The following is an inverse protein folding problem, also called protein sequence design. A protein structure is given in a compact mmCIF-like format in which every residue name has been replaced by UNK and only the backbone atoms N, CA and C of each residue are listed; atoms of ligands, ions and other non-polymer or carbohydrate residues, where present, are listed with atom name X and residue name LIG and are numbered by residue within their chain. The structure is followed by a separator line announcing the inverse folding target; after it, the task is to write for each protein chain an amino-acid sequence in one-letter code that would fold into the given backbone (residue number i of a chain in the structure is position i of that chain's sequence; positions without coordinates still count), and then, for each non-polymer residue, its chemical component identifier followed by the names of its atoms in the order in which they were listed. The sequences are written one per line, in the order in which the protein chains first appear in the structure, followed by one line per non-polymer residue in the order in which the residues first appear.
data_IF_665079406419
#
_entry.id   IF_665079406419
#
_cell.length_a   1.000
_cell.length_b   1.000
_cell.length_c   1.000
_cell.angle_alpha   90.00
_cell.angle_beta   90.00
_cell.angle_gamma   90.00
#
_symmetry.space_group_name_H-M   'P 1'
#
loop_
_entity.id
_entity.type
_entity.pdbx_description
1 polymer ?
#
# COMPACT_ATOMS: atom_id res chain seq x y z
N UNK A 1 -46.44 -63.75 -31.24
CA UNK A 1 -46.23 -65.18 -31.25
C UNK A 1 -45.52 -64.68 -32.74
N UNK A 2 -44.33 -65.20 -32.70
CA UNK A 2 -43.25 -65.12 -34.29
C UNK A 2 -42.03 -64.13 -33.60
N UNK A 3 -40.77 -64.73 -33.36
CA UNK A 3 -39.63 -64.84 -33.80
C UNK A 3 -38.89 -64.09 -34.13
N UNK A 4 -37.73 -63.15 -33.86
CA UNK A 4 -36.42 -63.45 -33.28
C UNK A 4 -35.90 -63.46 -34.96
N UNK A 5 -34.21 -63.13 -35.17
CA UNK A 5 -32.94 -63.52 -35.51
C UNK A 5 -32.39 -62.26 -35.84
N UNK A 6 -31.08 -62.51 -35.20
CA UNK A 6 -29.36 -62.25 -35.59
C UNK A 6 -29.35 -60.75 -36.43
N UNK A 7 -28.36 -60.04 -35.63
CA UNK A 7 -26.41 -59.78 -35.14
C UNK A 7 -26.10 -59.81 -36.80
N UNK A 8 -25.20 -58.54 -36.89
CA UNK A 8 -23.63 -58.80 -36.93
C UNK A 8 -22.96 -56.77 -36.42
N UNK A 9 -22.03 -57.76 -36.58
CA UNK A 9 -20.69 -56.71 -36.06
C UNK A 9 -19.62 -55.92 -36.97
N UNK A 10 -19.36 -54.57 -37.10
CA UNK A 10 -17.85 -54.38 -37.35
C UNK A 10 -17.37 -53.09 -37.22
N UNK A 11 -16.46 -52.92 -36.89
CA UNK A 11 -15.56 -51.74 -37.02
C UNK A 11 -15.06 -50.13 -36.41
N UNK A 12 -14.29 -50.18 -35.32
CA UNK A 12 -13.70 -49.13 -34.87
C UNK A 12 -13.92 -47.71 -35.24
N UNK A 13 -13.99 -46.97 -34.05
CA UNK A 13 -13.31 -45.58 -34.24
C UNK A 13 -12.68 -45.14 -33.42
N UNK A 14 -11.58 -45.53 -32.69
CA UNK A 14 -10.97 -44.75 -31.34
C UNK A 14 -10.36 -43.61 -32.09
N UNK A 15 -10.45 -42.70 -31.77
CA UNK A 15 -10.04 -41.42 -32.32
C UNK A 15 -9.98 -40.40 -31.03
N UNK A 16 -8.76 -40.16 -30.32
CA UNK A 16 -8.80 -38.74 -29.24
C UNK A 16 -10.02 -37.91 -29.09
N UNK A 17 -9.73 -38.07 -28.07
CA UNK A 17 -10.86 -36.77 -27.40
C UNK A 17 -9.77 -36.43 -26.52
N UNK A 18 -8.36 -35.56 -26.77
CA UNK A 18 -7.51 -35.00 -26.28
C UNK A 18 -8.07 -33.64 -25.23
N UNK A 19 -7.41 -34.70 -24.21
CA UNK A 19 -7.29 -33.86 -22.85
C UNK A 19 -6.61 -32.41 -23.01
N UNK A 20 -7.26 -31.63 -23.38
CA UNK A 20 -7.16 -30.05 -22.86
C UNK A 20 -7.48 -29.90 -21.66
N UNK A 21 -7.21 -30.37 -20.68
CA UNK A 21 -6.95 -29.53 -19.64
C UNK A 21 -6.01 -28.75 -19.69
N UNK A 22 -6.47 -27.58 -20.46
CA UNK A 22 -5.64 -26.05 -19.94
C UNK A 22 -5.11 -26.06 -18.43
N UNK A 23 -4.26 -26.19 -18.15
CA UNK A 23 -3.62 -25.76 -17.12
C UNK A 23 -3.87 -24.32 -17.01
N UNK A 24 -5.01 -23.76 -16.69
CA UNK A 24 -4.99 -22.56 -16.91
C UNK A 24 -3.71 -22.14 -15.59
N UNK A 25 -2.84 -21.54 -15.77
CA UNK A 25 -1.97 -21.17 -15.21
C UNK A 25 -2.62 -19.97 -14.69
N UNK A 26 -3.27 -20.12 -13.45
CA UNK A 26 -3.56 -18.47 -13.06
C UNK A 26 -2.34 -17.65 -12.58
N UNK A 27 -1.82 -17.42 -13.58
CA UNK A 27 -0.42 -16.81 -12.92
C UNK A 27 -1.77 -15.28 -13.16
N UNK A 28 -2.32 -15.38 -11.69
CA UNK A 28 -2.29 -13.61 -11.08
C UNK A 28 -0.85 -13.49 -10.48
N UNK A 29 -0.36 -12.61 -11.60
CA UNK A 29 0.71 -11.90 -11.15
C UNK A 29 0.01 -11.30 -9.80
N UNK A 30 1.23 -11.34 -8.67
CA UNK A 30 0.81 -10.56 -7.66
C UNK A 30 0.84 -8.96 -8.18
N UNK A 31 0.02 -8.31 -7.67
CA UNK A 31 0.53 -6.54 -8.04
C UNK A 31 1.39 -5.92 -7.52
N UNK A 32 2.23 -6.08 -8.64
CA UNK A 32 3.49 -5.64 -7.98
C UNK A 32 3.33 -3.97 -7.66
N UNK A 33 4.05 -3.88 -6.16
CA UNK A 33 3.71 -2.44 -5.38
C UNK A 33 4.51 -1.35 -6.62
N UNK A 34 3.75 -0.06 -6.72
CA UNK A 34 4.41 0.62 -7.21
C UNK A 34 5.54 1.22 -7.13
N UNK A 35 6.34 1.84 -7.32
CA UNK A 35 7.64 2.55 -6.99
C UNK A 35 7.45 4.41 -7.10
N UNK A 36 8.27 5.13 -6.77
CA UNK A 36 8.87 6.19 -6.63
C UNK A 36 9.96 7.00 -6.60
N UNK A 37 10.47 7.72 -6.63
CA UNK A 37 11.79 8.36 -6.45
C UNK A 37 11.79 10.09 -5.99
N UNK A 38 11.75 10.06 -4.72
CA UNK A 38 12.15 11.33 -3.90
C UNK A 38 13.22 11.88 -4.34
N UNK A 39 13.58 13.20 -4.75
CA UNK A 39 14.61 13.87 -4.83
C UNK A 39 15.44 14.77 -4.00
N UNK A 40 16.30 14.88 -3.78
CA UNK A 40 16.70 16.28 -2.79
C UNK A 40 16.33 17.31 -3.23
N UNK A 41 15.16 18.47 -1.96
CA UNK A 41 14.76 19.72 -2.65
C UNK A 41 15.51 20.79 -2.56
N UNK A 42 15.95 21.35 -3.66
CA UNK A 42 17.21 22.71 -4.02
C UNK A 42 16.63 23.51 -3.66
N UNK A 43 15.95 23.63 -2.25
CA UNK A 43 15.41 24.74 -1.48
C UNK A 43 14.77 24.37 -0.22
N UNK A 44 14.83 25.25 0.40
CA UNK A 44 13.60 25.42 1.36
C UNK A 44 12.14 25.49 1.22
N UNK A 45 11.33 24.56 1.23
CA UNK A 45 9.99 24.32 0.96
C UNK A 45 9.18 25.39 2.22
N UNK A 46 8.35 25.57 1.36
CA UNK A 46 7.03 26.77 2.21
C UNK A 46 6.01 25.73 2.10
N UNK A 47 5.39 25.03 3.22
CA UNK A 47 4.32 24.41 3.46
C UNK A 47 2.96 25.16 3.65
N UNK A 48 2.66 25.64 2.80
CA UNK A 48 1.15 26.71 2.20
C UNK A 48 0.20 26.07 1.54
N UNK A 49 0.53 24.79 0.97
CA UNK A 49 -0.72 24.10 0.57
C UNK A 49 -0.84 24.16 -1.47
N UNK A 50 0.32 25.42 -1.64
CA UNK A 50 0.12 25.91 -3.28
C UNK A 50 1.17 25.00 -3.86
N UNK A 51 2.11 24.43 -3.74
CA UNK A 51 3.14 23.80 -4.20
C UNK A 51 3.89 24.44 -5.61
N UNK A 52 3.93 25.54 -5.55
CA UNK A 52 4.42 26.17 -6.33
C UNK A 52 6.25 26.87 -6.07
N UNK A 53 6.58 26.32 -5.15
CA UNK A 53 7.94 26.32 -5.35
C UNK A 53 9.11 25.65 -6.02
N UNK A 54 10.08 25.89 -6.44
CA UNK A 54 10.66 25.50 -7.76
C UNK A 54 11.23 24.19 -7.83
N UNK A 55 11.40 23.42 -6.33
CA UNK A 55 11.30 22.08 -6.16
C UNK A 55 10.15 20.90 -6.74
N UNK A 56 9.12 21.49 -6.08
CA UNK A 56 7.96 20.84 -6.55
C UNK A 56 7.64 21.02 -7.89
N UNK A 57 7.71 22.25 -8.82
CA UNK A 57 7.56 22.36 -10.37
C UNK A 57 8.49 20.99 -10.68
N UNK A 58 9.77 20.62 -10.37
CA UNK A 58 10.90 19.77 -11.04
C UNK A 58 10.01 18.53 -10.52
N UNK A 59 9.50 18.29 -9.10
CA UNK A 59 9.61 17.09 -8.81
C UNK A 59 8.49 15.80 -10.01
N UNK A 60 8.65 14.63 -10.24
CA UNK A 60 7.58 13.83 -11.18
C UNK A 60 6.80 14.09 -10.50
N UNK A 61 5.46 13.70 -10.94
CA UNK A 61 4.27 13.35 -10.49
C UNK A 61 4.20 11.51 -10.56
N UNK A 62 3.80 11.12 -9.34
CA UNK A 62 3.10 9.60 -9.33
C UNK A 62 2.73 9.48 -10.23
N UNK A 63 2.32 8.00 -10.57
CA UNK A 63 1.14 7.12 -10.90
C UNK A 63 -0.31 7.61 -10.51
N UNK A 64 -1.36 7.79 -11.26
CA UNK A 64 -2.76 8.26 -10.10
C UNK A 64 -3.27 7.47 -9.71
N UNK A 65 -3.80 7.31 -8.73
CA UNK A 65 -4.64 6.68 -7.62
C UNK A 65 -5.29 4.96 -7.76
N UNK A 66 -5.36 4.51 -7.62
CA UNK A 66 -6.73 3.80 -8.14
C UNK A 66 -7.26 2.73 -6.98
N UNK A 67 -8.03 2.29 -7.27
CA UNK A 67 -8.99 1.70 -6.33
C UNK A 67 -8.11 0.58 -5.18
N UNK A 68 -8.18 -0.06 -4.12
CA UNK A 68 -7.56 -0.49 -3.07
C UNK A 68 -7.25 -1.85 -3.48
N UNK A 69 -8.29 -2.39 -4.52
CA UNK A 69 -8.31 -3.89 -4.70
C UNK A 69 -6.98 -3.95 -6.25
N UNK A 70 -6.73 -2.77 -6.62
CA UNK A 70 -6.09 -2.90 -8.21
C UNK A 70 -7.17 -2.86 -9.09
N UNK A 71 -8.13 -2.69 -8.95
CA UNK A 71 -8.68 -3.49 -10.20
C UNK A 71 -9.94 -2.00 -11.01
N UNK A 72 -10.28 -1.38 -10.29
CA UNK A 72 -10.84 -0.15 -10.90
C UNK A 72 -10.45 1.18 -10.94
N UNK A 73 -10.63 2.10 -11.82
CA UNK A 73 -10.20 3.73 -11.83
C UNK A 73 -11.33 4.51 -10.93
N UNK A 74 -10.72 4.93 -10.08
CA UNK A 74 -11.28 6.30 -9.62
C UNK A 74 -12.31 7.13 -10.63
N UNK A 75 -13.40 8.23 -9.98
CA UNK A 75 -14.02 8.70 -10.49
C UNK A 75 -13.38 9.93 -10.44
N UNK A 76 -12.14 11.13 -9.40
CA UNK A 76 -11.68 11.87 -9.52
C UNK A 76 -10.65 11.54 -9.30
N UNK A 77 -9.15 11.77 -9.76
CA UNK A 77 -7.80 11.93 -9.85
C UNK A 77 -7.19 12.30 -9.08
N UNK A 78 -6.25 11.79 -8.26
CA UNK A 78 -5.66 11.98 -7.20
C UNK A 78 -3.90 11.35 -7.49
N UNK A 79 -3.22 12.31 -7.05
CA UNK A 79 -1.95 11.98 -7.56
C UNK A 79 -0.52 12.99 -6.45
N UNK A 80 0.02 12.21 -6.61
CA UNK A 80 1.33 12.75 -4.98
C UNK A 80 2.70 13.28 -5.84
N UNK A 81 3.52 14.00 -5.25
CA UNK A 81 4.91 14.02 -5.07
C UNK A 81 5.69 14.11 -4.25
N UNK A 82 6.76 13.59 -3.58
CA UNK A 82 7.51 13.62 -3.25
C UNK A 82 9.09 14.38 -2.63
N UNK A 83 9.11 14.91 -1.79
CA UNK A 83 10.82 15.35 -2.06
C UNK A 83 11.08 15.30 -0.43
N UNK A 84 12.44 15.37 -0.30
CA UNK A 84 13.17 15.19 0.79
C UNK A 84 14.03 16.40 0.83
N UNK A 85 15.06 16.60 2.20
CA UNK A 85 16.06 17.26 2.46
C UNK A 85 16.40 16.64 3.97
N UNK A 86 17.76 17.50 4.79
CA UNK A 86 17.84 16.54 5.62
C UNK A 86 17.29 16.69 7.37
N UNK A 87 16.10 17.65 7.10
CA UNK A 87 15.20 17.95 8.24
C UNK A 87 13.82 17.19 7.80
N UNK A 88 13.01 17.05 6.83
CA UNK A 88 12.32 16.63 6.92
C UNK A 88 11.65 15.85 5.29
N UNK A 89 10.62 15.04 5.15
CA UNK A 89 10.25 14.24 4.28
C UNK A 89 9.02 15.36 3.87
N UNK A 90 9.19 15.41 2.47
CA UNK A 90 7.74 16.00 1.61
C UNK A 90 7.15 15.82 0.94
N UNK A 91 5.37 16.03 1.17
CA UNK A 91 4.50 15.34 0.37
C UNK A 91 3.80 16.57 -0.29
N UNK A 92 3.43 16.23 -0.94
CA UNK A 92 2.29 16.88 -1.81
C UNK A 92 1.45 16.38 -2.95
N UNK A 93 -0.10 16.74 -2.16
CA UNK A 93 -1.05 15.95 -3.13
C UNK A 93 -1.82 16.94 -4.39
N UNK A 94 -2.15 16.45 -5.25
CA UNK A 94 -3.39 16.49 -5.41
C UNK A 94 -4.41 15.96 -5.83
N UNK A 95 -5.45 16.25 -5.28
CA UNK A 95 -7.06 15.94 -5.16
C UNK A 95 -7.67 16.29 -6.20
N UNK A 96 -8.71 16.00 -6.88
CA UNK A 96 -9.90 16.65 -7.68
C UNK A 96 -11.11 16.04 -7.29
N UNK A 97 -11.55 17.23 -6.47
CA UNK A 97 -12.91 17.03 -5.33
C UNK A 97 -14.05 17.85 -6.18
N UNK A 98 -15.60 17.72 -6.78
CA UNK A 98 -16.48 18.32 -7.31
C UNK A 98 -16.92 19.22 -5.27
N UNK A 99 -16.97 18.15 -4.79
CA UNK A 99 -17.71 18.36 -3.46
C UNK A 99 -16.05 18.38 -2.20
N UNK A 100 -15.69 19.36 -2.07
CA UNK A 100 -15.05 20.16 -0.79
C UNK A 100 -15.86 19.75 0.16
N UNK A 101 -15.99 18.55 1.02
CA UNK A 101 -16.33 18.67 2.63
C UNK A 101 -15.67 18.63 3.87
N UNK A 102 -15.20 19.24 4.90
CA UNK A 102 -15.03 18.91 6.35
C UNK A 102 -15.53 19.78 7.16
N UNK A 103 -15.80 19.00 8.25
CA UNK A 103 -16.96 19.31 9.61
C UNK A 103 -15.87 18.81 10.66
N UNK A 104 -15.18 18.19 10.74
CA UNK A 104 -13.96 17.63 11.76
C UNK A 104 -13.36 18.55 12.36
N UNK A 105 -12.80 18.82 13.14
CA UNK A 105 -12.20 19.96 13.60
C UNK A 105 -11.00 19.66 14.39
N UNK A 106 -11.27 18.50 15.24
CA UNK A 106 -10.77 18.28 16.63
C UNK A 106 -9.71 17.37 16.15
N UNK A 107 -8.24 17.48 16.70
CA UNK A 107 -6.83 16.74 16.29
C UNK A 107 -7.51 15.40 17.20
N UNK A 108 -6.97 14.31 16.52
CA UNK A 108 -7.54 13.01 16.83
C UNK A 108 -8.99 12.64 16.85
N UNK A 109 -9.44 13.32 16.48
CA UNK A 109 -10.64 12.44 16.02
C UNK A 109 -10.85 11.90 14.71
N UNK A 110 -11.46 10.68 14.72
CA UNK A 110 -11.60 9.56 13.55
C UNK A 110 -12.19 10.51 12.46
N UNK A 111 -11.08 10.97 11.64
CA UNK A 111 -11.33 11.91 10.78
C UNK A 111 -11.26 11.52 8.95
N UNK A 112 -11.63 10.56 8.74
CA UNK A 112 -11.83 9.73 7.39
C UNK A 112 -13.76 9.22 7.14
N UNK A 113 -14.21 9.89 7.84
CA UNK A 113 -15.47 10.35 7.57
C UNK A 113 -15.97 11.62 6.91
N UNK A 114 -14.93 12.21 6.71
CA UNK A 114 -15.11 13.25 5.59
C UNK A 114 -14.35 12.97 4.47
N UNK A 115 -13.89 13.76 3.26
CA UNK A 115 -12.69 13.67 2.43
C UNK A 115 -11.37 13.59 2.96
N UNK A 116 -10.94 12.89 3.50
CA UNK A 116 -9.97 12.80 4.09
C UNK A 116 -8.25 12.15 3.32
N UNK A 117 -7.30 12.34 3.82
CA UNK A 117 -6.16 12.14 2.69
C UNK A 117 -5.24 11.40 4.05
N UNK A 118 -4.53 10.49 3.73
CA UNK A 118 -3.70 9.43 4.60
C UNK A 118 -2.04 9.23 3.56
N UNK A 119 -1.31 9.04 4.63
CA UNK A 119 -0.20 9.07 4.51
C UNK A 119 0.73 7.89 5.16
N UNK A 120 1.18 6.66 5.16
CA UNK A 120 1.03 5.24 5.64
C UNK A 120 3.28 5.15 5.59
N UNK A 121 3.51 4.92 6.70
CA UNK A 121 5.00 5.04 6.61
C UNK A 121 5.59 3.19 7.58
N UNK A 122 6.24 2.39 6.71
CA UNK A 122 6.74 1.60 7.28
C UNK A 122 8.14 1.53 6.53
N UNK A 123 9.17 2.14 7.52
CA UNK A 123 10.69 3.00 7.42
C UNK A 123 11.37 2.09 6.75
N UNK A 124 11.77 0.88 7.67
CA UNK A 124 12.10 -0.46 7.02
C UNK A 124 11.98 -1.79 6.26
N UNK A 125 10.69 -1.78 5.94
CA UNK A 125 9.77 -2.67 5.75
C UNK A 125 9.39 -3.88 6.06
N UNK A 126 9.72 -3.93 7.70
CA UNK A 126 9.74 -5.03 8.02
C UNK A 126 8.22 -5.42 8.80
N UNK A 127 7.33 -4.33 8.31
CA UNK A 127 5.80 -4.15 8.54
C UNK A 127 5.69 -4.22 9.84
N UNK A 128 6.36 -3.79 10.62
CA UNK A 128 5.99 -3.70 12.13
C UNK A 128 6.49 -2.43 12.42
N UNK A 129 6.10 -1.44 13.88
CA UNK A 129 6.73 -0.08 13.82
C UNK A 129 6.16 1.04 12.97
N UNK A 130 5.03 1.86 12.25
CA UNK A 130 4.91 1.80 10.87
C UNK A 130 3.91 2.83 11.56
N UNK A 131 3.94 4.34 10.80
CA UNK A 131 3.27 4.75 11.04
C UNK A 131 2.16 5.08 10.00
N UNK A 132 1.08 6.05 10.69
CA UNK A 132 -0.07 6.54 9.79
C UNK A 132 -0.33 8.09 10.23
N UNK A 133 -0.51 8.83 9.08
CA UNK A 133 -0.95 10.35 8.82
C UNK A 133 -1.99 10.34 8.35
N UNK A 134 -3.23 11.05 8.69
CA UNK A 134 -4.33 11.61 8.65
C UNK A 134 -4.87 13.07 8.38
N UNK A 135 -5.25 13.41 6.79
CA UNK A 135 -5.66 15.12 7.02
C UNK A 135 -7.11 15.10 6.48
N UNK A 136 -8.04 16.20 6.87
CA UNK A 136 -8.86 16.41 5.97
C UNK A 136 -8.67 17.73 5.37
N UNK A 137 -9.47 18.30 4.39
CA UNK A 137 -9.80 19.58 3.94
C UNK A 137 -9.36 20.76 5.06
N UNK A 138 -10.01 20.73 6.14
CA UNK A 138 -9.66 21.60 6.91
C UNK A 138 -8.64 21.50 7.22
N UNK A 139 -7.42 20.36 7.36
CA UNK A 139 -5.88 21.01 7.91
C UNK A 139 -6.08 20.17 9.27
N UNK A 140 -7.07 19.66 9.72
CA UNK A 140 -7.04 18.82 10.77
C UNK A 140 -6.75 17.54 10.63
N UNK A 141 -5.40 16.91 11.93
CA UNK A 141 -4.89 16.17 11.71
C UNK A 141 -5.05 15.02 12.52
N UNK A 142 -4.95 13.56 12.14
CA UNK A 142 -4.92 12.43 12.56
C UNK A 142 -3.32 11.42 12.65
N UNK A 143 -2.86 11.37 13.66
CA UNK A 143 -1.41 10.30 13.20
C UNK A 143 -1.31 9.68 14.28
N UNK A 144 -0.76 8.37 14.16
CA UNK A 144 -0.92 7.25 14.39
C UNK A 144 0.52 5.88 14.67
N UNK A 145 0.52 5.87 15.70
CA UNK A 145 1.88 4.47 15.65
C UNK A 145 1.24 3.36 15.74
N UNK A 146 1.86 2.34 14.93
CA UNK A 146 1.10 0.92 14.76
C UNK A 146 2.26 -0.09 14.81
N UNK A 147 2.44 -0.62 15.85
CA UNK A 147 3.51 -1.62 16.29
C UNK A 147 3.55 -2.73 15.42
N UNK A 148 2.28 -3.62 14.66
CA UNK A 148 2.16 -3.89 13.72
C UNK A 148 0.75 -4.24 13.13
N UNK A 149 0.30 -5.06 12.39
CA UNK A 149 -0.86 -5.05 11.48
C UNK A 149 -1.97 -5.54 12.37
N UNK A 150 -3.40 -5.54 12.25
CA UNK A 150 -4.31 -5.93 13.13
C UNK A 150 -3.91 -7.38 12.96
N UNK A 151 -3.97 -8.09 11.45
CA UNK A 151 -3.99 -9.18 11.86
C UNK A 151 -2.89 -9.88 12.72
N UNK A 152 -1.81 -9.52 13.05
CA UNK A 152 -1.04 -9.41 13.85
C UNK A 152 -1.02 -9.47 15.26
N UNK A 153 -2.74 -8.76 16.10
CA UNK A 153 -2.95 -8.43 16.83
C UNK A 153 -1.77 -6.95 18.05
N UNK A 154 -1.76 -6.04 16.51
CA UNK A 154 -1.36 -4.98 16.72
C UNK A 154 -2.27 -3.89 17.13
N UNK A 155 -0.94 -3.01 18.28
CA UNK A 155 -1.92 -1.86 19.13
C UNK A 155 -1.43 -0.63 18.32
N UNK A 156 -2.68 -0.01 18.47
CA UNK A 156 -2.28 1.43 18.00
C UNK A 156 -1.99 2.41 18.76
N UNK A 157 -0.78 3.24 18.81
CA UNK A 157 -0.96 4.27 20.23
C UNK A 157 -1.52 5.41 19.17
N UNK A 158 -2.82 5.78 19.61
CA UNK A 158 -3.12 6.71 19.30
C UNK A 158 -3.16 8.04 20.09
N UNK A 159 -2.04 8.60 20.94
CA UNK A 159 -1.87 9.57 21.73
C UNK A 159 -0.67 9.78 21.19
N UNK A 160 -0.18 9.56 20.23
CA UNK A 160 1.37 9.27 19.83
C UNK A 160 1.01 10.36 18.62
N UNK A 161 2.23 11.39 18.38
CA UNK A 161 2.04 12.86 17.82
C UNK A 161 3.50 12.93 17.08
N UNK A 162 3.37 12.86 15.58
CA UNK A 162 4.57 13.21 14.72
C UNK A 162 4.77 14.85 15.02
N UNK A 163 5.70 14.96 15.94
CA UNK A 163 6.13 16.29 16.95
C UNK A 163 6.82 17.04 15.57
N UNK A 164 6.30 18.06 15.57
CA UNK A 164 6.89 19.24 14.59
C UNK A 164 6.67 18.64 13.38
N UNK A 165 5.51 17.98 12.76
CA UNK A 165 4.68 17.94 11.31
C UNK A 165 3.94 19.43 10.87
N UNK A 166 4.44 19.69 10.15
CA UNK A 166 4.18 21.34 9.08
C UNK A 166 3.37 20.69 8.02
N UNK A 167 1.85 21.47 7.96
CA UNK A 167 0.86 20.78 7.21
C UNK A 167 -0.03 22.09 6.69
N UNK A 168 -0.43 22.30 5.21
CA UNK A 168 -1.27 23.05 4.74
C UNK A 168 -2.34 22.50 4.02
N UNK A 169 -3.72 23.24 3.34
CA UNK A 169 -4.55 22.88 2.38
C UNK A 169 -4.71 24.19 1.66
N UNK A 170 -4.83 23.46 0.16
CA UNK A 170 -5.36 24.92 -0.64
C UNK A 170 -6.78 24.05 -1.05
N UNK A 171 -7.44 25.16 -1.60
CA UNK A 171 -8.77 24.66 -2.09
C UNK A 171 -9.13 25.80 -3.01
N UNK A 172 -9.22 24.47 -4.21
CA UNK A 172 -9.45 25.40 -5.76
C UNK A 172 -11.42 24.96 -5.43
N UNK A 173 -11.92 25.70 -5.33
CA UNK A 173 -13.26 26.04 -4.83
C UNK A 173 -13.55 26.73 -3.55
N UNK A 174 -14.70 25.97 -3.08
CA UNK A 174 -15.41 26.17 -1.32
C UNK A 174 -15.08 25.13 -0.46
N UNK A 175 -14.49 25.60 0.78
CA UNK A 175 -15.43 24.62 1.58
C UNK A 175 -16.55 24.12 2.10
N UNK A 176 -17.06 23.06 1.71
CA UNK A 176 -18.51 23.23 2.91
C UNK A 176 -19.48 23.71 1.57
N UNK A 177 -19.62 24.55 1.03
CA UNK A 177 -20.42 24.87 -0.10
C UNK A 177 -20.99 24.06 -0.80
N UNK A 178 -22.43 24.12 -0.92
CA UNK A 178 -23.07 22.87 -1.95
C UNK A 178 -23.73 23.51 -2.78
N UNK A 179 -23.75 24.50 -2.99
CA UNK A 179 -24.54 25.59 -3.81
C UNK A 179 -23.44 25.88 -5.48
N UNK A 180 -21.87 25.40 -5.09
CA UNK A 180 -21.31 25.19 -6.39
C UNK A 180 -20.82 23.34 -6.67
N UNK A 181 -19.69 24.00 -7.61
CA UNK A 181 -18.62 22.54 -7.54
C UNK A 181 -17.20 23.08 -7.75
N UNK A 182 -16.69 22.36 -7.18
CA UNK A 182 -15.23 22.86 -7.34
C UNK A 182 -14.18 22.16 -7.54
N UNK A 183 -12.97 21.95 -8.06
CA UNK A 183 -12.06 21.53 -8.75
C UNK A 183 -11.61 20.57 -7.86
N UNK A 184 -10.81 20.68 -6.84
CA UNK A 184 -10.24 19.76 -5.32
C UNK A 184 -9.75 20.40 -4.55
N UNK A 185 -9.09 20.11 -3.88
CA UNK A 185 -7.63 20.50 -3.31
C UNK A 185 -6.57 20.02 -3.20
N UNK A 186 -5.76 20.58 -2.83
CA UNK A 186 -3.99 20.11 -2.88
C UNK A 186 -3.37 19.93 -1.03
N UNK A 187 -3.17 18.92 -0.97
CA UNK A 187 -2.54 18.83 0.53
C UNK A 187 -1.09 19.02 0.63
N UNK A 188 0.05 19.91 1.30
CA UNK A 188 1.52 20.14 1.45
C UNK A 188 1.68 19.82 2.93
N UNK A 189 2.79 18.61 2.78
CA UNK A 189 2.91 18.00 4.21
C UNK A 189 4.18 17.86 4.47
N UNK A 190 4.98 18.20 5.75
CA UNK A 190 6.21 18.23 5.79
C UNK A 190 6.88 17.16 7.12
N UNK A 191 6.97 16.06 6.84
CA UNK A 191 7.32 14.90 8.41
C UNK A 191 8.83 15.19 8.51
N UNK A 192 9.10 15.50 9.82
CA UNK A 192 10.25 15.84 10.53
C UNK A 192 11.42 14.22 10.07
N UNK A 193 12.27 14.16 9.63
CA UNK A 193 12.84 12.89 9.83
C UNK A 193 12.83 12.44 11.03
N UNK A 194 13.85 13.25 12.22
CA UNK A 194 13.90 12.87 14.25
C UNK A 194 12.60 12.17 14.16
N UNK A 195 11.40 12.03 13.87
CA UNK A 195 9.95 11.37 14.61
C UNK A 195 10.22 10.19 14.16
N UNK A 196 10.18 10.42 12.77
CA UNK A 196 10.22 8.79 11.51
C UNK A 196 10.96 7.82 11.27
N UNK A 197 12.49 8.69 12.00
CA UNK A 197 13.51 7.70 12.24
C UNK A 197 13.39 6.75 13.60
N UNK A 198 13.04 7.39 14.62
CA UNK A 198 12.71 6.73 15.87
C UNK A 198 12.67 5.58 15.95
N UNK A 199 11.91 4.96 15.06
CA UNK A 199 11.17 3.65 15.40
C UNK A 199 12.13 2.61 14.17
N UNK A 200 12.83 3.00 13.15
CA UNK A 200 13.62 2.46 11.88
C UNK A 200 15.00 1.97 12.61
N UNK A 201 15.01 0.37 12.23
CA UNK A 201 16.01 -0.11 12.67
C UNK A 201 17.39 0.86 12.55
N UNK A 202 17.74 2.02 11.61
CA UNK A 202 18.92 2.48 10.78
C UNK A 202 19.09 3.93 11.65
N UNK A 203 17.59 4.71 12.29
CA UNK A 203 17.61 5.97 13.18
C UNK A 203 18.25 6.75 12.31
N UNK A 204 18.26 6.71 11.06
CA UNK A 204 19.09 8.01 9.91
C UNK A 204 17.94 8.26 8.98
N UNK A 205 18.11 9.13 7.99
CA UNK A 205 17.85 9.80 6.91
C UNK A 205 18.06 9.05 6.05
N UNK A 206 17.09 8.18 4.88
CA UNK A 206 17.34 7.42 4.27
C UNK A 206 17.48 7.74 2.71
N UNK A 207 19.29 8.04 3.01
CA UNK A 207 19.60 8.76 1.45
C UNK A 207 20.13 7.82 0.60
N UNK A 208 19.78 7.47 -0.15
CA UNK A 208 19.96 6.31 -1.39
C UNK A 208 19.54 5.11 -0.82
N UNK A 209 18.89 4.70 -0.09
CA UNK A 209 17.86 3.90 0.56
C UNK A 209 16.31 4.05 0.17
N UNK A 210 15.70 2.81 0.18
CA UNK A 210 13.77 2.70 -0.20
C UNK A 210 13.27 2.48 1.72
N UNK A 211 12.15 3.29 1.35
CA UNK A 211 11.35 2.44 2.76
C UNK A 211 10.13 2.77 1.87
N UNK A 212 9.06 2.11 2.62
CA UNK A 212 7.98 1.75 1.97
C UNK A 212 6.14 1.90 2.41
N UNK A 213 5.61 2.44 1.37
CA UNK A 213 5.33 3.93 1.59
C UNK A 213 4.18 4.04 1.24
N UNK A 214 3.09 4.55 1.00
CA UNK A 214 2.00 4.58 0.53
C UNK A 214 1.14 5.59 0.84
N UNK A 215 -0.36 5.82 0.31
CA UNK A 215 -1.03 6.95 1.00
C UNK A 215 -2.44 6.18 0.21
N UNK A 216 -3.43 6.98 0.34
CA UNK A 216 -4.28 6.87 0.85
C UNK A 216 -5.55 8.31 0.52
N UNK A 217 -6.85 8.17 -0.32
CA UNK A 217 -7.83 9.01 0.12
C UNK A 217 -9.01 8.17 0.48
N UNK A 218 -9.70 8.43 1.42
CA UNK A 218 -11.24 7.95 1.52
C UNK A 218 -12.56 8.98 0.94
N UNK A 219 -12.67 8.44 0.31
CA UNK A 219 -13.93 9.20 -0.36
C UNK A 219 -15.41 8.50 -0.55
N UNK A 220 -16.26 9.46 -0.22
CA UNK A 220 -17.57 8.81 0.28
C UNK A 220 -18.16 8.95 -0.82
N UNK A 221 -19.65 8.19 -1.29
CA UNK A 221 -20.68 9.32 -1.57
C UNK A 221 -21.70 10.15 -0.37
N UNK A 222 -22.43 11.31 -1.01
CA UNK A 222 -22.95 12.02 0.25
C UNK A 222 -24.31 11.75 -0.40
N UNK A 223 -25.26 12.27 0.82
CA UNK A 223 -26.40 12.92 0.53
C UNK A 223 -26.37 14.52 1.11
N UNK A 224 -27.36 15.23 0.63
CA UNK A 224 -27.31 16.81 1.03
C UNK A 224 -28.66 17.04 1.38
N UNK A 225 -28.73 17.65 2.50
CA UNK A 225 -29.82 18.10 3.18
C UNK A 225 -29.77 19.39 4.12
N UNK A 226 -30.12 20.59 3.50
CA UNK A 226 -30.36 21.49 3.57
C UNK A 226 -28.90 22.40 3.85
N UNK A 227 -28.08 21.93 2.47
CA UNK A 227 -27.29 22.34 2.44
C UNK A 227 -25.61 21.73 2.95
N UNK A 228 -26.33 21.13 4.22
CA UNK A 228 -25.02 20.36 4.83
C UNK A 228 -24.73 18.70 3.97
N UNK A 229 -23.36 18.21 3.76
CA UNK A 229 -23.04 17.33 3.63
C UNK A 229 -23.32 15.85 4.88
N UNK A 230 -23.14 14.70 4.05
CA UNK A 230 -23.23 13.54 5.20
C UNK A 230 -23.16 12.18 4.25
N UNK A 231 -22.55 11.17 4.97
CA UNK A 231 -22.14 10.29 4.41
C UNK A 231 -23.48 9.21 4.10
N UNK A 232 -23.37 9.19 2.57
CA UNK A 232 -24.95 8.45 1.70
C UNK A 232 -25.21 7.02 2.69
N UNK A 233 -26.71 7.26 2.96
CA UNK A 233 -27.70 5.69 3.17
C UNK A 233 -27.77 4.74 2.38
N UNK A 234 -28.26 3.45 1.97
CA UNK A 234 -28.90 3.03 1.13
C UNK A 234 -30.34 3.12 1.99
N UNK A 235 -31.01 2.30 1.01
CA UNK A 235 -32.53 1.84 1.81
C UNK A 235 -32.70 1.28 3.01
N UNK A 236 -32.09 0.60 3.13
CA UNK A 236 -32.15 -0.25 4.92
C UNK A 236 -31.57 0.59 5.88
N UNK A 237 -31.08 2.43 5.38
CA UNK A 237 -30.52 3.53 6.38
C UNK A 237 -29.17 3.14 6.54
N UNK A 238 -28.35 1.72 6.54
CA UNK A 238 -27.17 2.06 6.22
C UNK A 238 -25.99 2.49 5.56
N UNK A 239 -24.88 2.73 6.25
CA UNK A 239 -24.00 3.72 5.57
C UNK A 239 -23.55 2.97 3.89
N UNK A 240 -23.40 3.48 2.98
CA UNK A 240 -22.51 3.35 2.15
C UNK A 240 -21.49 2.91 2.27
N UNK A 241 -20.81 1.74 1.90
CA UNK A 241 -19.58 1.47 2.06
C UNK A 241 -18.32 2.94 1.35
N UNK A 242 -16.90 3.24 1.74
CA UNK A 242 -16.17 4.25 1.28
C UNK A 242 -15.69 3.77 0.38
N UNK A 243 -15.01 4.36 -0.65
CA UNK A 243 -14.16 4.07 -1.07
C UNK A 243 -12.44 4.34 -0.89
N UNK A 244 -11.76 3.57 -0.85
CA UNK A 244 -10.54 3.85 -0.77
C UNK A 244 -9.57 3.97 -1.95
N UNK A 245 -9.25 4.51 -2.15
CA UNK A 245 -8.01 5.00 -3.37
C UNK A 245 -7.24 5.57 -3.05
N UNK A 246 -5.62 4.31 -3.45
CA UNK A 246 -4.15 4.54 -2.87
C UNK A 246 -3.43 4.57 -4.31
N UNK A 247 -2.37 4.61 -4.27
CA UNK A 247 -1.15 4.58 -4.78
C UNK A 247 -0.90 3.44 -5.25
N UNK A 248 -0.09 2.85 -3.88
CA UNK A 248 0.07 1.30 -4.59
C UNK A 248 -1.04 0.59 -3.73
N UNK A 249 -1.32 -0.47 -4.80
CA UNK A 249 -2.85 -1.17 -5.06
C UNK A 249 -2.54 -2.17 -3.59
N UNK A 250 -3.36 -2.20 -2.73
CA UNK A 250 -3.28 -3.95 -1.71
C UNK A 250 -3.62 -4.89 -2.05
N UNK A 251 -4.59 -5.03 -3.09
CA UNK A 251 -5.41 -6.49 -3.86
C UNK A 251 -6.68 -6.53 -2.75
N UNK A 252 -7.10 -6.28 -1.57
CA UNK A 252 -7.46 -6.61 -0.66
C UNK A 252 -8.20 -4.72 -0.44
N UNK A 253 -9.48 -5.16 0.56
CA UNK A 253 -9.71 -3.88 1.05
C UNK A 253 -9.22 -3.55 2.47
N UNK A 254 -7.98 -3.49 2.63
CA UNK A 254 -7.18 -3.41 3.83
C UNK A 254 -6.02 -2.61 3.87
N UNK A 255 -5.76 -1.43 4.13
CA UNK A 255 -4.69 -0.54 3.98
C UNK A 255 -3.19 -1.01 5.07
N UNK A 256 -3.62 -1.53 6.10
CA UNK A 256 -2.62 -1.91 7.01
C UNK A 256 -2.14 -3.70 6.89
N UNK A 257 -1.64 -3.77 5.67
CA UNK A 257 -0.83 -4.65 5.08
C UNK A 257 0.17 -4.23 4.27
N UNK A 258 1.88 -3.35 5.59
CA UNK A 258 2.80 -2.78 4.72
C UNK A 258 3.67 -3.62 3.81
N UNK A 259 3.26 -4.80 3.53
CA UNK A 259 4.36 -5.62 2.87
C UNK A 259 4.11 -5.27 1.43
N UNK A 260 3.03 -5.08 0.85
CA UNK A 260 1.82 -4.41 -0.36
C UNK A 260 2.21 -2.34 -0.79
N UNK A 261 2.95 -1.56 0.02
CA UNK A 261 3.36 -0.94 0.22
C UNK A 261 4.23 -0.64 -0.73
N UNK A 262 4.07 1.10 -1.99
CA UNK A 262 5.21 1.30 -2.72
C UNK A 262 6.68 1.81 -2.10
N UNK A 263 7.27 1.30 -3.21
CA UNK A 263 8.80 1.78 -2.74
C UNK A 263 9.13 2.96 -3.14
N UNK A 264 9.95 4.01 -2.22
CA UNK A 264 9.95 5.68 -2.24
C UNK A 264 11.56 5.47 -1.88
N UNK A 265 12.50 5.49 -3.07
CA UNK A 265 13.56 5.67 -3.10
C UNK A 265 13.58 7.01 -2.85
N UNK A 266 15.02 7.05 -1.81
CA UNK A 266 15.30 9.00 -1.45
C UNK A 266 16.75 9.07 -2.19
N UNK A 267 16.83 9.12 -3.10
CA UNK A 267 17.78 10.09 -4.11
C UNK A 267 19.05 10.97 -3.35
N UNK A 268 19.97 10.87 -3.13
CA UNK A 268 20.68 11.83 -2.77
C UNK A 268 20.98 13.13 -3.94
N UNK A 269 20.28 12.99 -5.34
CA UNK A 269 20.38 13.88 -6.23
C UNK A 269 19.35 14.57 -6.14
N UNK A 270 19.74 15.74 -6.61
CA UNK A 270 18.88 17.05 -6.43
C UNK A 270 17.99 17.22 -7.02
N UNK A 271 16.29 17.57 -6.69
CA UNK A 271 15.18 17.55 -8.20
C UNK A 271 15.72 18.46 -9.35
N UNK A 272 15.44 17.76 -10.44
CA UNK A 272 15.52 17.72 -11.86
C UNK A 272 16.47 17.06 -12.52
N UNK A 273 17.53 16.28 -11.69
CA UNK A 273 18.60 15.30 -12.47
C UNK A 273 17.80 13.98 -12.22
N UNK A 274 18.49 13.15 -13.03
CA UNK A 274 18.28 11.75 -13.94
C UNK A 274 18.42 10.81 -12.71
N UNK A 275 17.80 10.20 -12.17
CA UNK A 275 17.91 8.79 -11.40
C UNK A 275 17.68 7.63 -11.79
N UNK A 276 17.47 6.50 -11.18
CA UNK A 276 17.31 5.32 -11.21
C UNK A 276 16.68 4.47 -9.86
N UNK A 277 15.73 3.71 -9.87
CA UNK A 277 15.56 2.80 -8.94
C UNK A 277 14.68 1.21 -9.64
N UNK A 278 14.65 -0.01 -9.24
CA UNK A 278 14.61 -1.00 -9.20
C UNK A 278 13.99 -1.63 -7.58
N UNK A 279 12.99 -2.06 -7.68
CA UNK A 279 12.77 -3.63 -6.73
C UNK A 279 14.15 -3.92 -6.29
N UNK A 280 14.58 -4.72 -4.90
CA UNK A 280 15.74 -5.53 -5.01
C UNK A 280 14.93 -6.77 -5.61
N UNK A 281 15.82 -7.96 -5.78
CA UNK A 281 15.47 -9.44 -6.35
C UNK A 281 14.84 -9.71 -4.95
N UNK A 282 15.29 -9.76 -4.11
CA UNK A 282 15.36 -10.30 -2.46
C UNK A 282 13.90 -9.90 -2.31
N UNK A 283 13.36 -9.00 -2.51
CA UNK A 283 11.51 -8.53 -2.20
C UNK A 283 11.30 -9.28 -2.75
N UNK A 284 10.82 -9.45 -4.24
CA UNK A 284 10.32 -10.64 -5.31
C UNK A 284 9.96 -12.27 -4.31
N UNK A 285 11.14 -12.33 -3.71
CA UNK A 285 11.17 -13.40 -2.97
C UNK A 285 10.24 -13.44 -1.42
N UNK A 286 10.76 -11.84 -0.57
CA UNK A 286 9.52 -11.52 0.49
C UNK A 286 8.35 -11.21 0.48
N UNK A 287 7.54 -11.01 -1.02
CA UNK A 287 6.45 -10.91 -1.37
C UNK A 287 5.59 -12.59 -1.62
N UNK A 288 6.59 -13.49 -1.92
CA UNK A 288 6.12 -14.80 -1.83
C UNK A 288 6.51 -15.54 -0.45
N UNK A 289 6.94 -15.07 0.19
CA UNK A 289 7.20 -15.33 2.08
C UNK A 289 5.61 -15.07 2.30
N UNK A 290 5.22 -14.03 1.91
CA UNK A 290 4.39 -13.31 2.55
C UNK A 290 2.83 -14.17 2.33
N UNK A 291 3.03 -14.10 1.31
CA UNK A 291 1.69 -15.39 0.23
C UNK A 291 1.47 -16.45 1.54
N UNK A 292 2.90 -16.95 1.45
CA UNK A 292 3.10 -18.23 2.11
C UNK A 292 2.91 -18.04 3.98
N UNK A 293 2.85 -17.13 4.19
CA UNK A 293 2.78 -16.28 6.01
C UNK A 293 1.24 -15.92 5.86
N UNK A 294 0.61 -15.83 5.01
CA UNK A 294 -0.72 -15.56 5.51
C UNK A 294 -1.30 -17.03 5.44
N UNK A 295 -0.99 -17.55 4.17
CA UNK A 295 -1.56 -18.94 4.45
C UNK A 295 -1.41 -19.79 5.67
N UNK A 296 -0.31 -19.74 6.17
CA UNK A 296 -0.02 -20.54 7.49
C UNK A 296 -0.57 -19.69 9.10
N UNK A 297 -0.61 -18.40 8.72
CA UNK A 297 -1.30 -17.52 9.75
C UNK A 297 -2.95 -17.65 9.70
N UNK A 298 -3.66 -18.07 8.28
CA UNK A 298 -5.17 -18.17 8.18
C UNK A 298 -5.70 -19.76 8.44
N UNK A 299 -4.63 -20.44 8.65
CA UNK A 299 -4.82 -21.86 8.80
C UNK A 299 -5.21 -22.76 7.81
N UNK A 300 -4.88 -21.93 6.32
CA UNK A 300 -5.21 -22.50 5.06
C UNK A 300 -4.67 -23.94 4.93
N UNK A 301 -5.69 -24.87 4.45
CA UNK A 301 -6.09 -26.53 3.89
C UNK A 301 -4.46 -26.33 3.37
N UNK A 302 -3.61 -27.40 3.85
CA UNK A 302 -2.12 -27.66 3.77
C UNK A 302 -0.78 -26.54 3.70
N UNK A 303 -1.34 -25.03 3.72
CA UNK A 303 -0.54 -24.22 4.03
C UNK A 303 1.30 -24.88 4.37
N UNK A 304 1.10 -25.07 5.35
CA UNK A 304 2.19 -25.27 6.14
C UNK A 304 3.36 -26.41 4.94
N UNK A 305 2.85 -27.60 4.46
CA UNK A 305 3.18 -28.19 3.11
C UNK A 305 3.56 -27.37 1.91
N UNK A 306 2.43 -26.36 1.76
CA UNK A 306 2.89 -25.59 0.44
C UNK A 306 4.02 -24.29 0.71
N UNK A 307 4.70 -24.18 2.29
CA UNK A 307 6.32 -23.35 2.48
C UNK A 307 7.65 -24.62 1.92
N UNK A 308 7.15 -25.68 2.01
CA UNK A 308 8.44 -26.02 0.99
C UNK A 308 8.36 -26.77 -0.09
N UNK A 309 7.31 -26.54 -0.63
CA UNK A 309 7.18 -26.57 -2.35
C UNK A 309 8.30 -25.79 -3.33
N UNK A 310 9.17 -26.12 -3.96
CA UNK A 310 10.38 -24.79 -4.54
C UNK A 310 9.63 -24.16 -5.65
N UNK A 311 9.79 -22.97 -5.46
CA UNK A 311 9.16 -22.18 -6.50
C UNK A 311 10.23 -21.24 -7.59
N UNK A 312 9.53 -20.94 -8.36
CA UNK A 312 10.57 -20.09 -9.46
C UNK A 312 10.41 -18.56 -9.22
N UNK A 313 11.20 -17.89 -9.07
CA UNK A 313 11.07 -16.56 -9.00
C UNK A 313 12.63 -15.73 -9.70
N UNK A 314 11.91 -14.77 -10.47
CA UNK A 314 13.09 -14.44 -11.41
C UNK A 314 13.75 -15.25 -12.12
N UNK A 315 13.74 -16.33 -12.49
CA UNK A 315 14.61 -17.62 -13.05
C UNK A 315 15.34 -18.19 -12.34
N UNK A 316 14.85 -17.74 -10.76
CA UNK A 316 15.91 -18.82 -9.62
C UNK A 316 14.84 -19.82 -8.86
N UNK A 317 15.51 -21.07 -8.60
CA UNK A 317 14.55 -21.82 -8.19
C UNK A 317 15.03 -21.51 -6.36
N UNK A 318 13.69 -20.86 -5.58
CA UNK A 318 14.14 -21.17 -4.17
C UNK A 318 12.78 -22.26 -3.60
N UNK A 319 13.79 -22.40 -2.32
CA UNK A 319 12.69 -23.22 -1.20
C UNK A 319 12.53 -22.94 0.02
N UNK A 320 11.59 -22.53 0.15
CA UNK A 320 11.36 -21.96 1.83
C UNK A 320 11.29 -22.77 2.60
N UNK A 321 11.93 -22.25 4.14
CA UNK A 321 11.51 -23.79 4.95
C UNK A 321 10.39 -23.23 6.24
N UNK A 322 9.87 -24.42 6.54
CA UNK A 322 9.01 -23.71 7.90
C UNK A 322 9.88 -24.47 9.53
N UNK A 323 10.11 -23.31 9.62
CA UNK A 323 10.51 -23.80 11.18
C UNK A 323 10.12 -23.51 12.52
N UNK A 324 9.51 -24.77 13.26
CA UNK A 324 8.79 -24.65 14.06
C UNK A 324 9.85 -24.94 15.51
N UNK A 325 9.44 -23.80 16.45
CA UNK A 325 9.95 -23.77 17.98
C UNK A 325 8.80 -23.78 19.17
N UNK A 326 9.57 -23.86 20.46
CA UNK A 326 8.41 -23.92 21.38
C UNK A 326 7.99 -22.82 21.57
N UNK A 327 8.52 -21.28 20.78
CA UNK A 327 7.64 -20.43 20.73
C UNK A 327 6.89 -19.74 19.48
N UNK A 328 6.90 -20.48 18.36
CA UNK A 328 5.75 -20.11 17.48
C UNK A 328 6.88 -20.67 16.19
N UNK A 329 7.06 -20.02 14.94
CA UNK A 329 7.67 -20.54 13.72
C UNK A 329 8.51 -19.57 13.20
N UNK A 330 9.10 -20.27 12.09
CA UNK A 330 9.62 -18.91 11.36
C UNK A 330 9.48 -19.50 9.57
N UNK A 331 9.25 -18.64 8.78
CA UNK A 331 9.37 -18.87 7.44
C UNK A 331 10.48 -18.31 6.76
N UNK A 332 11.74 -19.15 6.19
CA UNK A 332 12.76 -19.09 5.66
C UNK A 332 12.75 -19.12 4.70
N UNK A 333 13.97 -18.64 3.76
CA UNK A 333 14.92 -18.68 2.74
C UNK A 333 16.03 -18.48 2.43
N UNK A 334 17.05 -18.87 2.10
CA UNK A 334 18.56 -18.11 1.47
C UNK A 334 18.37 -17.82 0.24
N UNK A 335 18.19 -16.25 0.03
CA UNK A 335 18.21 -15.38 -1.22
C UNK A 335 19.29 -15.81 -2.07
N UNK A 336 19.12 -16.60 -3.31
CA UNK A 336 20.18 -17.15 -4.08
C UNK A 336 20.70 -15.83 -5.19
N UNK A 337 19.91 -14.55 -4.74
CA UNK A 337 20.84 -13.91 -5.10
C UNK A 337 21.92 -12.80 -4.51
N UNK A 338 21.61 -12.75 -3.01
CA UNK A 338 22.07 -12.07 -2.23
C UNK A 338 23.36 -12.90 -1.09
N UNK A 339 22.60 -14.31 -1.37
CA UNK A 339 23.15 -15.31 -0.68
C UNK A 339 22.85 -14.88 1.10
N UNK A 340 21.81 -13.69 1.99
CA UNK A 340 21.29 -13.49 2.56
C UNK A 340 20.23 -14.62 3.02
N UNK A 341 19.91 -14.93 4.55
CA UNK A 341 19.03 -15.54 5.01
C UNK A 341 17.95 -14.66 4.85
N UNK A 342 16.71 -14.39 4.39
CA UNK A 342 14.95 -13.83 4.54
C UNK A 342 14.26 -14.80 5.45
N UNK A 343 13.48 -14.26 6.20
CA UNK A 343 12.65 -14.87 7.33
C UNK A 343 11.58 -14.13 7.82
N UNK A 344 10.42 -14.62 7.82
CA UNK A 344 9.53 -13.55 8.28
C UNK A 344 9.13 -14.93 9.36
N UNK A 345 8.98 -13.63 10.70
CA UNK A 345 8.28 -14.65 11.93
C UNK A 345 7.21 -14.47 12.07
N UNK A 346 6.55 -15.45 12.72
CA UNK A 346 5.31 -15.71 13.54
C UNK A 346 4.05 -14.87 13.48
N UNK A 347 5.02 -13.62 13.95
CA UNK A 347 3.69 -12.51 14.28
C UNK A 347 4.72 -11.34 12.66
N UNK A 348 4.92 -11.86 11.58
CA UNK A 348 5.19 -11.43 10.60
C UNK A 348 6.17 -10.10 10.30
N UNK A 349 6.91 -9.93 11.22
CA UNK A 349 7.58 -9.47 11.17
C UNK A 349 9.17 -10.06 10.10
N UNK A 350 9.39 -9.17 9.29
CA UNK A 350 10.75 -9.54 8.23
C UNK A 350 12.20 -9.35 9.08
N UNK A 351 12.94 -9.54 8.50
CA UNK A 351 14.57 -9.61 8.35
C UNK A 351 14.97 -10.12 7.67
N UNK A 352 16.26 -9.82 7.26
CA UNK A 352 17.20 -10.16 5.93
C UNK A 352 18.73 -10.08 7.07
N UNK A 353 19.50 -11.55 7.17
CA UNK A 353 20.15 -11.71 7.61
C UNK A 353 22.02 -11.72 6.86
N UNK A 354 23.11 -11.50 7.21
CA UNK A 354 23.71 -12.07 6.27
C UNK A 354 23.86 -13.84 7.23
N UNK A 355 24.00 -14.74 6.03
CA UNK A 355 24.97 -16.26 6.67
C UNK A 355 25.52 -16.13 7.85
N UNK A 356 26.24 -15.74 8.74
CA UNK A 356 27.64 -15.97 9.41
C UNK A 356 28.13 -17.47 9.25
N UNK A 357 29.55 -17.21 8.72
CA UNK A 357 30.02 -18.69 8.32
C UNK A 357 30.39 -19.11 9.56
#
# INVERSE_FOLDING_TARGET
MKTTFFSQTSICSLVLLLLCFGIATVNGQELEPRNYIAYKATEKLIIDGQGDDTSWQKAPWSQDYIDIEGKKVPDYRTRMKMLWDNEYLYVLTEIEEPHVWATLKQRDTVIFYNNDFEIFIDPDGDTHNYYEYEMNALNTLWDLFLTKPYRNNGKVVDSWDIQGVKSAVSIDGTLNDSSDTDMGWTVEVAIPWKVVTEASRGGHVPENEFWRINFSRVNWKFDLAQGRYSRKKDDSGKFMPEYNWVWSPQGVINMHEPEHWGYVYFSAKEVGEKDSFSIPQDDYIKFYLYSLYRGVLQGKKDAEKLVEVPREILGKTIKPSLEKHRFGYNIWVKSPFTGKILVIQEDGEFSSVDEKE
#
